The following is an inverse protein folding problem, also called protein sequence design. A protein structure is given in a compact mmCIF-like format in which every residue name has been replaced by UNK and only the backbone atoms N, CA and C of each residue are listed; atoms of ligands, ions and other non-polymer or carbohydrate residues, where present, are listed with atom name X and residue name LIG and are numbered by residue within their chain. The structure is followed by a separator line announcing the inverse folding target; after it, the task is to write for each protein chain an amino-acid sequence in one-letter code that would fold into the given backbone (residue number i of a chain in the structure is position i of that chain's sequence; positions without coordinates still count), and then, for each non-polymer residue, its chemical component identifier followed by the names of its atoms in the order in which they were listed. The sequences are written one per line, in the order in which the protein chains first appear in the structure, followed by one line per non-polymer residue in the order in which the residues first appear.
data_IF_281860969167
#
_entry.id   IF_281860969167
#
_cell.length_a   1.000
_cell.length_b   1.000
_cell.length_c   1.000
_cell.angle_alpha   90.00
_cell.angle_beta   90.00
_cell.angle_gamma   90.00
#
_symmetry.space_group_name_H-M   'P 1'
#
loop_
_entity.id
_entity.type
_entity.pdbx_description
1 polymer ?
#
# COMPACT_ATOMS: atom_id res chain seq x y z
N UNK A 1 5.94 -23.30 14.33
CA UNK A 1 6.69 -23.15 15.49
C UNK A 1 7.89 -22.67 15.36
N UNK A 2 8.13 -21.17 16.25
CA UNK A 2 9.06 -20.65 15.53
C UNK A 2 10.35 -20.53 16.67
N UNK A 3 11.62 -20.65 16.54
CA UNK A 3 12.53 -21.32 17.67
C UNK A 3 13.69 -19.98 17.80
N UNK A 4 13.94 -19.32 18.54
CA UNK A 4 14.93 -18.70 19.14
C UNK A 4 15.31 -19.07 20.19
N UNK A 5 16.82 -19.92 19.70
CA UNK A 5 17.09 -21.05 21.27
C UNK A 5 16.06 -22.34 21.16
N UNK A 6 16.43 -22.61 22.27
CA UNK A 6 14.97 -23.25 22.59
C UNK A 6 13.51 -23.34 22.96
N UNK A 7 13.46 -22.11 22.91
CA UNK A 7 11.85 -21.04 22.90
C UNK A 7 10.99 -21.33 21.90
N UNK A 8 9.90 -21.71 21.55
CA UNK A 8 8.84 -21.52 20.36
C UNK A 8 7.87 -19.98 21.27
N UNK A 9 8.25 -19.23 19.73
CA UNK A 9 7.78 -17.87 19.77
C UNK A 9 6.41 -18.57 19.30
N UNK A 10 5.57 -18.36 19.90
CA UNK A 10 3.69 -18.73 19.80
C UNK A 10 3.01 -17.41 19.26
N UNK A 11 3.78 -16.11 19.25
CA UNK A 11 2.87 -14.81 19.22
C UNK A 11 3.43 -14.18 17.96
N UNK A 12 3.81 -14.82 16.49
CA UNK A 12 4.25 -14.25 15.38
C UNK A 12 2.61 -13.81 14.55
N UNK A 13 2.91 -12.85 13.86
CA UNK A 13 1.49 -12.39 13.24
C UNK A 13 0.99 -13.36 12.36
N UNK A 14 -0.32 -13.58 12.57
CA UNK A 14 -1.41 -14.10 11.27
C UNK A 14 -2.37 -13.35 11.01
N UNK A 15 -3.15 -13.75 10.05
CA UNK A 15 -3.54 -12.67 8.95
C UNK A 15 -4.90 -13.55 9.12
N UNK A 16 -6.13 -13.43 8.86
CA UNK A 16 -7.32 -13.54 9.40
C UNK A 16 -8.54 -12.55 9.07
N UNK A 17 -9.33 -12.58 8.19
CA UNK A 17 -8.57 -11.58 7.15
C UNK A 17 -8.59 -10.69 7.26
N UNK A 18 -6.91 -9.82 7.11
CA UNK A 18 -6.95 -8.01 6.45
C UNK A 18 -7.25 -7.70 5.78
N UNK A 19 -8.00 -6.33 6.12
CA UNK A 19 -8.30 -5.83 5.35
C UNK A 19 -7.38 -4.83 4.76
N UNK A 20 -7.20 -4.47 3.17
CA UNK A 20 -5.87 -3.84 2.31
C UNK A 20 -5.45 -3.15 3.26
N UNK A 21 -5.57 -2.35 4.08
CA UNK A 21 -5.44 -1.42 5.38
C UNK A 21 -3.93 -1.97 6.41
N UNK A 22 -3.89 -3.35 6.40
CA UNK A 22 -3.15 -3.56 7.26
C UNK A 22 -2.08 -4.36 6.66
N UNK A 23 -1.54 -4.42 5.11
CA UNK A 23 -0.84 -4.42 4.24
C UNK A 23 0.02 -3.41 4.21
N UNK A 24 -1.04 -1.95 4.29
CA UNK A 24 -0.07 -0.95 4.25
C UNK A 24 0.58 -0.43 5.35
N UNK A 25 -0.29 -1.23 6.91
CA UNK A 25 0.35 -0.70 8.14
C UNK A 25 1.57 -1.67 7.60
N UNK A 26 1.81 -2.54 7.22
CA UNK A 26 3.13 -3.00 7.46
C UNK A 26 4.21 -3.00 6.59
N UNK A 27 3.66 -1.87 5.48
CA UNK A 27 4.55 -1.10 4.46
C UNK A 27 5.38 0.41 5.37
N UNK A 28 4.30 0.30 6.22
CA UNK A 28 4.79 1.97 6.91
C UNK A 28 5.58 1.87 7.91
N UNK A 29 5.90 0.23 8.56
CA UNK A 29 6.70 -0.23 9.63
C UNK A 29 8.06 -0.34 8.20
N UNK A 30 8.20 -0.56 7.47
CA UNK A 30 9.40 -1.20 7.01
C UNK A 30 9.31 0.01 5.21
N UNK A 31 10.01 1.46 5.79
CA UNK A 31 10.25 1.72 4.87
C UNK A 31 10.87 1.24 3.31
N UNK A 32 12.09 0.67 4.14
CA UNK A 32 13.02 0.06 2.85
C UNK A 32 12.75 -0.83 2.51
N UNK A 33 13.96 -2.04 2.06
CA UNK A 33 13.53 -3.53 2.10
C UNK A 33 13.61 -3.90 3.14
N UNK A 34 12.84 -5.14 3.90
CA UNK A 34 12.61 -5.85 4.87
C UNK A 34 12.39 -7.26 4.40
N UNK A 35 12.99 -8.21 5.82
CA UNK A 35 12.13 -9.73 5.56
C UNK A 35 12.07 -9.44 7.07
N UNK A 36 11.15 -10.24 7.11
CA UNK A 36 10.47 -11.01 8.53
C UNK A 36 9.71 -12.14 8.65
N UNK A 37 10.06 -13.56 9.48
CA UNK A 37 9.73 -14.11 9.71
C UNK A 37 7.58 -13.71 9.71
N UNK A 38 6.96 -14.54 9.19
CA UNK A 38 5.54 -14.40 9.76
C UNK A 38 5.14 -15.70 10.97
N UNK A 39 3.88 -16.14 11.36
CA UNK A 39 3.52 -17.24 12.11
C UNK A 39 3.30 -18.48 11.08
N UNK A 40 2.91 -18.07 9.90
CA UNK A 40 2.46 -19.15 8.78
C UNK A 40 4.08 -20.32 8.41
N UNK A 41 3.63 -21.42 8.46
CA UNK A 41 4.66 -22.51 8.17
C UNK A 41 3.44 -24.09 8.00
N UNK A 42 4.24 -24.82 7.35
CA UNK A 42 3.59 -26.16 6.57
C UNK A 42 4.66 -27.61 7.25
N UNK A 43 5.16 -26.71 8.26
CA UNK A 43 6.32 -28.13 9.52
C UNK A 43 5.55 -29.55 9.47
N UNK A 44 4.40 -29.37 9.33
CA UNK A 44 3.83 -30.75 10.12
C UNK A 44 3.32 -31.70 8.83
N UNK A 45 2.90 -31.14 7.52
CA UNK A 45 2.27 -31.43 6.30
C UNK A 45 3.01 -30.87 5.49
N UNK A 46 4.00 -31.08 4.38
CA UNK A 46 4.20 -30.33 3.02
C UNK A 46 2.90 -29.81 2.28
N UNK A 47 2.96 -28.48 2.31
CA UNK A 47 1.67 -28.10 1.45
C UNK A 47 0.86 -27.54 2.02
N UNK A 48 0.53 -27.86 3.40
CA UNK A 48 -0.75 -27.77 4.31
C UNK A 48 -0.23 -26.55 5.60
N UNK A 49 -0.28 -25.62 5.25
CA UNK A 49 0.31 -24.17 5.74
C UNK A 49 -0.65 -23.63 6.76
N UNK A 50 -0.55 -23.92 7.94
CA UNK A 50 -1.14 -23.11 9.16
C UNK A 50 -0.57 -22.39 10.24
N UNK A 51 -1.38 -21.12 10.47
CA UNK A 51 -0.78 -20.41 11.39
C UNK A 51 -0.33 -21.13 12.73
N UNK A 52 1.25 -20.23 13.53
CA UNK A 52 1.54 -20.93 14.51
C UNK A 52 0.81 -20.37 15.83
N UNK A 53 -0.51 -19.87 16.06
CA UNK A 53 -1.05 -19.00 16.78
C UNK A 53 -2.51 -20.31 16.49
N UNK A 54 -2.66 -21.00 16.10
CA UNK A 54 -3.77 -21.98 15.59
C UNK A 54 -5.19 -21.16 15.03
N UNK A 55 -4.71 -19.80 14.52
CA UNK A 55 -5.82 -18.91 13.75
C UNK A 55 -5.93 -19.51 12.43
N UNK A 56 -7.27 -19.86 11.39
CA UNK A 56 -7.36 -20.62 10.44
C UNK A 56 -7.05 -19.19 9.41
N UNK A 57 -5.83 -20.48 8.47
CA UNK A 57 -5.54 -19.30 7.02
C UNK A 57 -6.29 -19.65 6.19
N UNK A 58 -7.17 -18.31 6.44
CA UNK A 58 -8.01 -17.90 4.98
C UNK A 58 -7.59 -16.59 4.10
N UNK A 59 -6.15 -16.22 4.25
CA UNK A 59 -5.89 -15.61 3.44
C UNK A 59 -4.38 -15.49 3.43
N UNK A 60 -4.21 -15.51 1.80
CA UNK A 60 -2.36 -15.46 1.81
C UNK A 60 -2.02 -14.76 0.92
N UNK A 61 -0.70 -14.12 0.45
CA UNK A 61 -0.17 -13.72 -0.27
C UNK A 61 1.19 -13.90 -0.88
N UNK A 62 1.21 -14.86 -1.56
CA UNK A 62 2.40 -15.81 -2.06
C UNK A 62 2.71 -14.78 -2.90
N UNK A 63 4.27 -14.84 -3.29
CA UNK A 63 4.72 -13.92 -4.67
C UNK A 63 4.82 -14.96 -5.62
N UNK A 64 4.64 -14.57 -6.82
CA UNK A 64 4.41 -15.13 -8.28
C UNK A 64 5.21 -16.85 -7.98
N UNK A 65 4.34 -17.36 -8.04
CA UNK A 65 4.67 -19.04 -8.49
C UNK A 65 5.35 -19.93 -7.03
N UNK A 66 4.56 -19.12 -5.96
CA UNK A 66 5.10 -19.31 -4.74
C UNK A 66 3.80 -20.17 -3.65
N UNK A 67 3.90 -20.68 -3.18
CA UNK A 67 5.05 -22.22 -2.34
C UNK A 67 5.10 -22.88 -3.98
N UNK A 68 6.45 -23.31 -4.25
CA UNK A 68 7.16 -24.12 -4.98
C UNK A 68 6.74 -25.74 -4.84
N UNK A 69 4.90 -26.29 -5.24
CA UNK A 69 4.47 -27.41 -5.40
C UNK A 69 4.83 -28.60 -5.91
N UNK A 70 5.56 -27.61 -6.88
CA UNK A 70 5.75 -29.09 -7.97
C UNK A 70 6.63 -30.39 -7.32
N UNK A 71 6.63 -32.02 -7.99
CA UNK A 71 7.60 -32.58 -7.64
C UNK A 71 8.66 -32.19 -8.42
N UNK A 72 9.00 -31.54 -8.89
CA UNK A 72 10.39 -31.31 -9.70
C UNK A 72 11.47 -30.11 -8.99
N UNK A 73 10.52 -29.50 -7.53
CA UNK A 73 11.21 -28.75 -7.07
C UNK A 73 11.51 -29.17 -5.26
N UNK A 74 11.63 -30.26 -5.05
CA UNK A 74 11.63 -30.79 -3.88
C UNK A 74 12.47 -30.11 -2.88
N UNK A 75 11.93 -28.96 -2.65
CA UNK A 75 12.72 -28.32 -1.46
C UNK A 75 12.05 -28.36 -0.21
N UNK A 76 11.56 -29.74 -0.13
CA UNK A 76 10.59 -29.84 1.23
C UNK A 76 11.63 -29.35 2.90
N UNK A 77 12.22 -28.85 2.60
CA UNK A 77 13.21 -28.19 3.44
C UNK A 77 12.46 -27.00 4.25
N UNK A 78 11.96 -26.03 3.18
CA UNK A 78 11.33 -24.50 3.29
C UNK A 78 9.86 -24.75 3.72
N UNK A 79 10.05 -25.16 4.77
CA UNK A 79 8.54 -25.01 5.86
C UNK A 79 8.27 -23.28 6.52
N UNK A 80 8.94 -22.88 6.47
CA UNK A 80 8.72 -21.55 7.25
C UNK A 80 8.54 -20.11 6.25
N UNK A 81 7.13 -19.55 6.46
CA UNK A 81 6.94 -17.99 5.84
C UNK A 81 7.65 -17.18 6.20
N UNK A 82 8.29 -16.08 5.11
CA UNK A 82 8.82 -14.86 5.44
C UNK A 82 7.92 -13.68 4.48
N UNK A 83 7.41 -12.88 5.41
CA UNK A 83 7.21 -11.73 4.38
C UNK A 83 7.86 -10.64 3.97
N UNK A 84 8.12 -10.64 2.87
CA UNK A 84 9.32 -9.79 2.29
C UNK A 84 8.80 -8.17 1.60
N UNK A 85 9.30 -7.25 1.95
CA UNK A 85 8.53 -6.35 1.68
C UNK A 85 9.76 -5.12 0.93
N UNK A 86 9.31 -4.73 -0.50
CA UNK A 86 9.86 -4.22 -1.10
C UNK A 86 9.30 -2.60 -1.57
N UNK A 87 9.41 -1.56 -0.68
CA UNK A 87 9.19 -0.34 -1.02
C UNK A 87 7.38 0.28 -1.14
N UNK A 88 7.19 -0.33 -1.81
CA UNK A 88 5.87 -0.38 -2.18
C UNK A 88 4.68 -1.46 -2.27
N UNK A 89 5.56 -2.84 -2.38
CA UNK A 89 5.09 -4.06 -2.36
C UNK A 89 5.10 -4.90 -1.12
N UNK A 90 4.20 -5.59 -0.85
CA UNK A 90 4.51 -6.99 0.04
C UNK A 90 4.54 -8.25 -0.33
N UNK A 91 5.00 -9.19 -0.15
CA UNK A 91 4.89 -10.66 -0.68
C UNK A 91 5.50 -11.97 0.07
N UNK A 92 4.83 -12.91 0.06
CA UNK A 92 4.94 -14.03 1.21
C UNK A 92 6.11 -14.99 0.17
N UNK A 93 7.07 -15.78 0.64
CA UNK A 93 8.00 -16.09 0.58
C UNK A 93 8.18 -17.59 1.25
N UNK A 94 7.83 -19.05 1.05
CA UNK A 94 8.41 -20.18 1.89
C UNK A 94 9.93 -19.98 1.42
N UNK A 95 10.71 -20.18 2.74
CA UNK A 95 12.13 -20.54 2.68
C UNK A 95 12.55 -21.61 4.48
N UNK A 96 13.51 -21.19 4.23
CA UNK A 96 14.28 -22.34 5.22
C UNK A 96 14.44 -21.53 6.65
N UNK A 97 13.89 -22.69 6.98
CA UNK A 97 12.79 -22.14 8.77
C UNK A 97 14.76 -21.52 9.68
N UNK A 98 16.34 -21.70 9.35
CA UNK A 98 16.93 -21.60 9.70
C UNK A 98 17.84 -20.34 9.31
N UNK A 99 17.05 -19.47 8.25
CA UNK A 99 17.50 -18.34 7.95
C UNK A 99 17.47 -16.90 8.98
N UNK A 100 18.19 -16.27 9.55
CA UNK A 100 18.21 -15.06 10.32
C UNK A 100 17.31 -14.13 9.97
N UNK A 101 16.21 -13.75 10.39
CA UNK A 101 15.85 -12.87 9.79
C UNK A 101 14.83 -12.42 10.88
N UNK A 102 14.42 -10.92 10.86
CA UNK A 102 13.54 -10.20 11.82
C UNK A 102 12.45 -10.84 12.10
N UNK A 103 11.47 -10.44 12.92
CA UNK A 103 10.03 -11.05 12.56
C UNK A 103 8.95 -9.72 13.61
N UNK A 104 7.63 -10.28 12.93
CA UNK A 104 6.57 -9.56 13.38
C UNK A 104 5.97 -10.11 14.51
N UNK A 105 5.60 -9.78 15.63
CA UNK A 105 4.65 -10.39 16.97
C UNK A 105 3.15 -9.38 16.67
N UNK A 106 2.51 -10.30 17.07
CA UNK A 106 1.12 -9.63 17.30
C UNK A 106 0.75 -10.35 18.90
N UNK A 107 0.41 -9.16 18.78
CA UNK A 107 -0.33 -9.29 20.22
C UNK A 107 -2.07 -8.54 20.86
N UNK A 108 -2.58 -8.97 21.68
CA UNK A 108 -4.04 -8.14 22.49
C UNK A 108 -3.80 -7.16 22.79
N UNK A 109 -4.64 -6.39 22.49
CA UNK A 109 -4.53 -4.57 22.79
C UNK A 109 -4.33 -5.09 24.51
N UNK A 110 -3.21 -3.70 25.15
CA UNK A 110 -3.34 -3.51 26.75
C UNK A 110 -3.77 -2.20 27.03
N UNK A 111 -4.72 -2.73 27.51
CA UNK A 111 -5.14 -1.33 27.55
C UNK A 111 -4.76 -0.39 28.69
N UNK A 112 -3.24 -0.55 29.05
CA UNK A 112 -2.63 0.19 29.86
C UNK A 112 -1.67 0.70 29.17
N UNK A 113 -1.38 0.06 27.88
CA UNK A 113 -0.59 1.25 26.71
C UNK A 113 -1.30 2.39 26.20
N UNK A 114 -0.83 3.30 26.61
CA UNK A 114 -1.42 4.91 25.67
C UNK A 114 -1.15 4.63 24.13
N UNK A 115 -1.90 4.75 23.16
CA UNK A 115 -1.67 4.74 22.16
C UNK A 115 -0.59 5.75 21.66
N UNK A 116 0.37 5.19 21.03
CA UNK A 116 1.76 6.62 20.46
C UNK A 116 0.70 7.67 19.69
N UNK A 117 0.80 8.92 20.02
CA UNK A 117 -0.09 9.86 19.12
C UNK A 117 0.38 10.04 17.93
N UNK A 118 -0.50 9.34 17.03
CA UNK A 118 -0.66 9.12 15.02
C UNK A 118 0.28 10.77 14.30
N UNK A 119 0.99 10.56 13.66
CA UNK A 119 1.50 11.65 12.79
C UNK A 119 0.63 12.44 12.60
N UNK A 120 0.50 13.56 12.82
CA UNK A 120 -0.18 14.81 11.72
C UNK A 120 -0.68 14.86 10.70
N UNK A 121 -1.75 14.82 10.38
CA UNK A 121 -1.95 14.76 8.94
C UNK A 121 -1.57 15.49 7.99
N UNK A 122 -1.21 17.05 8.75
CA UNK A 122 -0.41 18.05 7.72
C UNK A 122 1.08 17.98 7.28
N UNK A 123 1.27 16.94 8.58
CA UNK A 123 3.21 16.48 8.08
C UNK A 123 3.43 15.63 6.59
N UNK A 124 4.22 15.84 5.65
CA UNK A 124 4.67 15.07 5.11
C UNK A 124 5.25 13.43 5.38
N UNK A 125 4.44 12.83 4.84
CA UNK A 125 5.16 10.97 5.25
C UNK A 125 5.31 10.55 4.20
N UNK A 126 5.86 9.88 4.14
CA UNK A 126 6.61 8.65 3.00
C UNK A 126 5.70 7.54 2.92
N UNK A 127 5.36 7.46 1.55
CA UNK A 127 5.26 5.97 1.07
C UNK A 127 5.47 5.43 0.09
N UNK A 128 6.17 4.35 -0.22
CA UNK A 128 6.81 4.32 -1.30
C UNK A 128 8.10 4.75 -1.60
N UNK A 129 7.76 5.54 -3.36
CA UNK A 129 9.22 6.32 -3.31
C UNK A 129 8.33 8.13 -3.18
N UNK A 130 7.27 8.09 -3.11
CA UNK A 130 6.34 9.02 -3.04
C UNK A 130 6.27 9.95 -1.51
N UNK A 131 6.00 11.50 -1.59
CA UNK A 131 5.73 11.46 -0.10
C UNK A 131 4.25 12.15 -0.34
N UNK A 132 3.50 12.29 1.01
CA UNK A 132 1.71 12.49 0.47
C UNK A 132 2.02 13.06 1.73
N UNK A 133 1.31 14.25 1.84
CA UNK A 133 -0.07 15.04 3.00
C UNK A 133 -1.22 15.33 2.70
N UNK A 134 -2.00 15.54 3.64
CA UNK A 134 -3.12 16.20 3.90
C UNK A 134 -3.30 17.41 4.24
N UNK A 135 -3.88 18.33 3.63
CA UNK A 135 -4.89 19.60 3.78
C UNK A 135 -6.27 19.10 4.37
N UNK A 136 -6.47 19.02 5.45
CA UNK A 136 -7.83 19.15 5.98
C UNK A 136 -8.44 20.21 5.80
N UNK A 137 -8.35 21.29 4.72
CA UNK A 137 -9.38 22.20 5.00
C UNK A 137 -10.00 22.00 3.90
N UNK A 138 -11.40 21.73 4.07
CA UNK A 138 -12.13 21.58 3.09
C UNK A 138 -12.28 22.96 2.04
N UNK A 139 -11.79 22.74 0.89
CA UNK A 139 -12.07 23.36 -0.11
C UNK A 139 -12.52 22.54 -1.74
N UNK A 140 -13.27 23.61 -2.27
CA UNK A 140 -13.08 22.84 -4.07
C UNK A 140 -12.30 22.60 -4.91
N UNK A 141 -12.77 21.70 -5.75
CA UNK A 141 -11.32 20.91 -6.39
C UNK A 141 -10.04 21.99 -6.63
N UNK A 142 -10.31 22.62 -7.50
CA UNK A 142 -9.18 23.71 -8.26
C UNK A 142 -8.58 24.34 -6.97
N UNK A 143 -9.08 25.05 -6.15
CA UNK A 143 -8.42 25.37 -4.96
C UNK A 143 -7.87 24.65 -4.09
N UNK A 144 -8.05 23.25 -3.92
CA UNK A 144 -7.53 22.10 -3.45
C UNK A 144 -6.56 21.69 -3.64
N UNK A 145 -6.43 21.33 -5.38
CA UNK A 145 -5.24 21.46 -5.82
C UNK A 145 -3.75 22.37 -5.92
N UNK A 146 -4.87 23.78 -5.69
CA UNK A 146 -3.61 24.81 -5.71
C UNK A 146 -3.21 24.98 -4.39
N UNK A 147 -3.67 24.68 -2.83
CA UNK A 147 -2.93 24.77 -2.22
C UNK A 147 -2.30 23.15 -2.04
N UNK A 148 -2.24 22.43 -2.74
CA UNK A 148 -1.18 21.10 -2.70
C UNK A 148 0.29 22.24 -3.56
N UNK A 149 -0.29 23.09 -4.57
CA UNK A 149 1.28 23.05 -5.44
C UNK A 149 1.47 24.54 -4.70
N UNK A 150 1.35 24.80 -3.97
CA UNK A 150 1.60 26.06 -2.90
C UNK A 150 2.57 25.34 -1.85
N UNK A 151 2.71 24.08 -1.78
CA UNK A 151 3.58 23.44 -0.96
C UNK A 151 4.57 22.63 -1.66
N UNK A 152 4.52 22.88 -3.51
CA UNK A 152 5.57 22.15 -3.95
C UNK A 152 5.23 20.43 -4.21
N UNK A 153 3.99 20.50 -4.42
CA UNK A 153 3.32 18.89 -4.77
C UNK A 153 2.14 19.09 -5.95
N UNK A 154 1.87 17.83 -6.02
CA UNK A 154 0.54 18.36 -6.56
C UNK A 154 -0.62 17.40 -6.16
N UNK A 155 -1.75 17.53 -6.53
CA UNK A 155 -2.89 16.77 -5.81
C UNK A 155 -2.71 15.12 -6.28
N UNK A 156 -2.88 14.17 -5.33
CA UNK A 156 -2.56 12.91 -5.47
C UNK A 156 -2.76 12.25 -6.48
N UNK A 157 -2.30 11.57 -6.91
CA UNK A 157 -2.68 10.22 -8.23
C UNK A 157 -2.35 8.79 -7.04
N UNK A 158 -3.25 8.16 -6.94
CA UNK A 158 -3.46 6.53 -6.81
C UNK A 158 -3.38 5.85 -7.59
N UNK A 159 -1.28 4.78 -7.90
CA UNK A 159 -1.23 4.20 -8.62
C UNK A 159 -0.96 3.09 -8.40
N UNK A 160 -1.28 2.43 -7.06
CA UNK A 160 -1.34 0.95 -6.55
C UNK A 160 -2.27 0.41 -5.73
N UNK A 161 -2.52 -0.33 -5.71
CA UNK A 161 -3.70 -0.82 -4.05
C UNK A 161 -3.27 -0.42 -2.98
N UNK A 162 -1.62 -0.23 -2.85
CA UNK A 162 -0.97 0.19 -1.50
C UNK A 162 -1.09 1.54 -1.30
N UNK A 163 -1.28 2.39 -2.16
CA UNK A 163 -1.20 3.73 -2.61
C UNK A 163 -2.75 4.15 -2.25
N UNK A 164 -4.18 3.26 -2.75
CA UNK A 164 -5.46 3.04 -2.33
C UNK A 164 -5.42 2.98 -0.94
N UNK A 165 -5.14 1.61 -0.62
CA UNK A 165 -4.97 1.54 0.99
C UNK A 165 -4.89 2.70 2.08
N UNK A 166 -3.61 3.02 1.42
CA UNK A 166 -2.85 4.09 2.58
C UNK A 166 -3.86 5.35 2.24
N UNK A 167 -3.72 5.99 1.11
CA UNK A 167 -4.89 7.22 1.36
C UNK A 167 -6.30 6.95 1.68
N UNK A 168 -6.55 5.74 1.65
CA UNK A 168 -8.39 5.27 2.11
C UNK A 168 -7.82 5.49 3.89
N UNK A 169 -6.81 5.31 4.63
CA UNK A 169 -6.39 5.51 6.02
C UNK A 169 -6.36 6.85 6.29
N UNK A 170 -5.68 7.45 5.09
CA UNK A 170 -5.48 9.26 5.75
C UNK A 170 -6.78 9.92 5.40
N UNK A 171 -7.78 9.06 4.57
CA UNK A 171 -9.84 9.53 4.61
C UNK A 171 -9.76 8.90 5.63
N UNK A 172 -9.90 7.97 6.35
CA UNK A 172 -10.54 7.81 7.43
C UNK A 172 -10.03 8.86 8.69
N UNK A 173 -8.96 9.66 8.83
CA UNK A 173 -8.58 10.39 9.73
C UNK A 173 -8.84 12.08 9.66
N UNK A 174 -9.31 12.16 8.41
CA UNK A 174 -9.39 13.70 7.94
C UNK A 174 -11.13 13.68 7.64
N UNK A 175 -11.96 12.89 8.09
CA UNK A 175 -13.61 13.35 8.01
C UNK A 175 -14.63 11.92 7.16
N UNK A 176 -13.13 11.37 6.35
CA UNK A 176 -13.97 10.17 5.36
C UNK A 176 -13.79 10.07 4.37
N UNK A 177 -13.38 11.64 3.72
CA UNK A 177 -13.38 11.68 2.09
C UNK A 177 -12.13 12.16 1.67
N UNK A 178 -11.15 12.39 0.58
CA UNK A 178 -10.30 13.00 0.25
C UNK A 178 -10.09 13.40 -1.08
N UNK A 179 -10.21 14.67 -1.76
CA UNK A 179 -10.14 14.77 -3.23
C UNK A 179 -8.69 14.08 -3.52
N UNK A 180 -9.06 13.63 -5.04
CA UNK A 180 -7.49 12.92 -5.48
C UNK A 180 -7.58 13.49 -6.58
N UNK A 181 -6.27 13.59 -7.23
CA UNK A 181 -6.24 13.87 -8.27
C UNK A 181 -6.66 13.39 -9.91
N UNK A 182 -7.59 12.34 -9.36
CA UNK A 182 -8.46 11.70 -11.32
C UNK A 182 -9.45 13.10 -11.53
N UNK A 183 -9.37 13.20 -12.89
CA UNK A 183 -9.99 14.34 -13.35
C UNK A 183 -10.62 13.52 -14.46
N UNK A 184 -11.64 14.06 -14.98
CA UNK A 184 -12.27 14.36 -16.38
C UNK A 184 -12.52 15.68 -17.06
N UNK A 185 -12.61 17.30 -16.41
CA UNK A 185 -12.67 17.80 -17.09
C UNK A 185 -12.03 18.94 -17.82
N UNK A 186 -10.81 18.73 -17.45
CA UNK A 186 -9.59 19.16 -17.30
C UNK A 186 -8.86 18.56 -18.33
N UNK A 187 -9.43 17.09 -18.95
CA UNK A 187 -8.78 15.78 -19.44
C UNK A 187 -9.66 15.64 -20.59
N UNK A 188 -10.45 16.49 -21.25
CA UNK A 188 -11.54 16.29 -22.38
C UNK A 188 -11.61 15.37 -21.88
N UNK A 189 -12.77 14.70 -20.99
CA UNK A 189 -13.87 14.12 -20.94
C UNK A 189 -13.52 13.15 -20.51
N UNK A 190 -12.30 12.22 -20.31
CA UNK A 190 -11.82 10.77 -20.05
C UNK A 190 -11.17 10.96 -18.95
N UNK A 191 -11.07 10.05 -17.23
CA UNK A 191 -10.67 9.98 -16.28
C UNK A 191 -9.25 9.59 -16.65
N UNK A 192 -8.48 10.91 -16.08
CA UNK A 192 -6.58 10.74 -16.16
C UNK A 192 -6.42 11.31 -14.79
N UNK A 193 -5.04 11.11 -14.70
CA UNK A 193 -4.85 11.55 -13.40
C UNK A 193 -3.90 13.05 -13.89
N UNK A 194 -3.74 14.43 -13.43
CA UNK A 194 -3.54 15.38 -13.41
C UNK A 194 -1.91 15.95 -13.53
N UNK A 195 -1.14 14.75 -12.81
CA UNK A 195 0.22 14.63 -12.44
C UNK A 195 0.63 13.88 -13.85
N UNK A 196 0.30 13.67 -14.93
CA UNK A 196 0.42 12.69 -16.11
C UNK A 196 1.08 11.08 -15.60
N UNK A 197 0.97 10.76 -14.42
CA UNK A 197 0.85 9.24 -14.22
C UNK A 197 0.28 8.41 -14.87
N UNK A 198 0.79 7.54 -15.65
CA UNK A 198 0.24 5.98 -15.66
C UNK A 198 -0.65 5.65 -15.17
N UNK A 199 -2.19 5.03 -15.65
CA UNK A 199 -3.41 4.34 -14.61
C UNK A 199 -3.17 3.33 -14.78
N UNK A 200 -2.64 2.45 -13.71
CA UNK A 200 -2.27 0.82 -13.71
C UNK A 200 -3.16 0.15 -12.89
N UNK A 201 -3.73 0.34 -12.28
CA UNK A 201 -5.64 0.14 -11.84
C UNK A 201 -6.57 1.52 -11.48
N UNK A 202 -7.91 0.84 -11.42
CA UNK A 202 -8.96 1.62 -11.03
C UNK A 202 -9.23 0.99 -9.52
N UNK A 203 -9.72 2.26 -8.62
CA UNK A 203 -10.25 1.59 -7.78
C UNK A 203 -11.81 2.58 -7.48
N UNK A 204 -12.44 1.93 -8.25
CA UNK A 204 -14.05 3.19 -8.53
C UNK A 204 -15.00 2.11 -7.74
N UNK A 205 -15.55 2.90 -6.61
CA UNK A 205 -16.79 2.26 -6.28
C UNK A 205 -17.79 1.86 -7.06
N UNK A 206 -18.66 0.69 -6.30
CA UNK A 206 -19.65 0.10 -6.87
C UNK A 206 -20.54 1.72 -7.52
N UNK A 207 -21.06 1.03 -8.89
CA UNK A 207 -21.76 2.05 -9.75
C UNK A 207 -21.18 3.54 -10.17
N UNK A 208 -19.85 3.63 -9.80
CA UNK A 208 -19.27 4.71 -10.30
C UNK A 208 -18.36 4.32 -11.97
N UNK A 209 -17.99 5.82 -12.69
CA UNK A 209 -18.23 6.91 -12.25
C UNK A 209 -19.32 6.71 -12.77
N UNK A 210 -19.99 8.10 -12.11
CA UNK A 210 -21.66 8.71 -12.32
C UNK A 210 -20.80 9.47 -13.97
N UNK A 211 -21.57 9.42 -15.01
CA UNK A 211 -21.71 9.83 -16.34
C UNK A 211 -21.61 11.52 -16.17
N UNK A 212 -22.12 12.16 -15.12
CA UNK A 212 -22.30 13.87 -15.27
C UNK A 212 -21.30 14.32 -13.70
N UNK A 213 -20.50 13.97 -13.37
CA UNK A 213 -19.49 14.26 -12.93
C UNK A 213 -18.38 14.30 -13.19
N UNK A 214 -17.35 15.03 -12.54
CA UNK A 214 -15.53 15.06 -13.08
C UNK A 214 -14.11 15.07 -12.49
N UNK A 215 -14.83 15.53 -11.19
CA UNK A 215 -13.88 15.44 -9.94
C UNK A 215 -14.27 14.18 -9.50
N UNK A 216 -13.08 13.40 -8.61
CA UNK A 216 -13.12 12.20 -8.27
C UNK A 216 -12.52 12.36 -6.80
N UNK A 217 -13.38 11.97 -5.50
CA UNK A 217 -12.43 12.08 -4.36
C UNK A 217 -12.33 10.27 -3.91
N UNK A 218 -11.95 10.38 -3.16
CA UNK A 218 -11.51 8.66 -2.74
C UNK A 218 -12.22 8.91 -0.83
N UNK A 219 -13.35 7.50 -0.79
CA UNK A 219 -14.33 7.30 0.19
C UNK A 219 -13.74 6.64 1.15
N UNK A 220 -12.97 6.64 2.14
CA UNK A 220 -12.84 5.71 3.09
C UNK A 220 -13.76 4.37 3.05
N UNK A 221 -13.23 3.31 2.93
CA UNK A 221 -14.10 2.28 2.52
C UNK A 221 -14.65 1.49 1.43
N UNK A 222 -15.09 2.57 0.72
CA UNK A 222 -15.66 2.10 -0.44
C UNK A 222 -15.09 2.40 -1.79
N UNK A 223 -14.10 3.42 -1.90
CA UNK A 223 -13.59 3.66 -3.32
C UNK A 223 -13.21 4.66 -3.67
N UNK A 224 -13.06 5.47 -4.91
CA UNK A 224 -13.35 6.82 -5.89
C UNK A 224 -14.47 6.84 -6.25
N UNK A 225 -15.39 7.85 -5.88
CA UNK A 225 -16.27 8.10 -6.74
C UNK A 225 -16.37 9.84 -7.18
N UNK A 226 -17.37 9.89 -7.99
CA UNK A 226 -17.74 10.90 -8.68
C UNK A 226 -17.86 12.02 -7.95
N UNK A 227 -17.75 13.42 -7.97
CA UNK A 227 -18.22 14.30 -7.55
C UNK A 227 -18.69 15.98 -8.35
N UNK A 228 -18.93 16.42 -7.82
CA UNK A 228 -19.26 17.90 -8.33
C UNK A 228 -17.77 18.73 -7.65
N UNK A 229 -16.98 19.43 -8.84
CA UNK A 229 -15.76 19.87 -8.70
C UNK A 229 -16.19 21.17 -7.12
N UNK A 230 -17.17 21.71 -7.32
CA UNK A 230 -17.79 22.64 -6.73
C UNK A 230 -17.26 22.43 -4.66
N UNK A 231 -17.90 20.95 -4.71
CA UNK A 231 -18.26 20.28 -3.64
C UNK A 231 -16.49 20.56 -2.62
N UNK A 232 -16.56 21.61 -1.42
CA UNK A 232 -15.69 21.55 -0.50
C UNK A 232 -15.24 20.31 0.39
N UNK A 233 -14.27 20.02 -0.12
CA UNK A 233 -13.33 18.50 0.46
C UNK A 233 -11.98 18.44 1.03
N UNK A 234 -11.81 18.16 2.10
CA UNK A 234 -10.09 18.71 2.60
C UNK A 234 -9.38 17.42 1.29
N UNK A 235 -8.05 17.70 0.73
CA UNK A 235 -7.21 16.89 -0.33
C UNK A 235 -6.20 15.99 0.35
N UNK A 236 -5.58 15.18 -0.22
CA UNK A 236 -4.40 14.68 -0.36
C UNK A 236 -3.57 15.19 -1.54
N UNK A 237 -2.44 15.74 -1.05
CA UNK A 237 -0.93 16.09 -1.82
C UNK A 237 -0.20 15.17 -2.04
N UNK A 238 0.43 14.46 -2.98
CA UNK A 238 1.45 14.00 -3.62
C UNK A 238 2.88 14.41 -4.00
N UNK A 239 3.82 14.30 -3.24
CA UNK A 239 4.90 14.92 -3.90
C UNK A 239 5.89 13.11 -5.11
N UNK A 240 6.21 13.25 -5.82
CA UNK A 240 6.94 11.87 -6.40
C UNK A 240 8.26 12.67 -6.92
N UNK A 241 9.64 11.49 -7.07
CA UNK A 241 10.30 11.82 -7.68
C UNK A 241 10.16 11.87 -8.47
N UNK A 242 10.83 12.81 -9.34
CA UNK A 242 9.68 13.54 -11.32
C UNK A 242 9.33 12.36 -11.93
N UNK A 243 8.21 12.72 -12.16
CA UNK A 243 7.20 11.96 -13.82
C UNK A 243 8.41 11.64 -14.61
N UNK A 244 8.58 10.05 -15.20
CA UNK A 244 9.57 10.22 -16.17
C UNK A 244 8.35 10.17 -17.43
N UNK A 245 8.03 11.48 -18.04
CA UNK A 245 7.07 11.90 -19.03
C UNK A 245 7.66 11.06 -20.16
N UNK A 246 7.02 10.08 -20.47
CA UNK A 246 6.52 9.78 -22.07
C UNK A 246 8.14 9.33 -22.90
N UNK A 247 8.46 8.46 -22.60
CA UNK A 247 9.89 8.02 -23.10
C UNK A 247 10.67 9.09 -23.48
N UNK A 248 11.69 9.54 -22.58
CA UNK A 248 13.37 9.74 -23.24
C UNK A 248 13.92 10.31 -21.90
N UNK A 249 13.63 11.14 -20.73
CA UNK A 249 14.35 11.41 -19.66
C UNK A 249 14.04 11.22 -18.35
N UNK A 250 14.79 10.59 -17.84
CA UNK A 250 15.04 10.54 -16.14
C UNK A 250 16.26 10.79 -15.60
N UNK A 251 16.29 12.20 -15.36
CA UNK A 251 17.51 12.75 -14.76
C UNK A 251 17.64 12.15 -13.08
N UNK A 252 18.04 11.03 -12.57
CA UNK A 252 18.32 10.90 -11.56
C UNK A 252 19.76 10.83 -11.77
N UNK A 253 21.09 11.20 -10.93
CA UNK A 253 22.13 11.12 -10.62
C UNK A 253 22.87 9.69 -11.24
N UNK A 254 23.26 10.18 -12.38
CA UNK A 254 24.79 9.99 -13.34
C UNK A 254 24.72 8.69 -14.14
N UNK A 255 23.62 8.21 -15.19
CA UNK A 255 23.68 7.07 -16.08
C UNK A 255 22.41 7.52 -16.88
N UNK A 256 22.46 7.59 -17.93
CA UNK A 256 21.68 7.25 -19.36
C UNK A 256 21.25 5.59 -19.77
N UNK A 257 19.79 5.31 -19.84
CA UNK A 257 19.69 3.94 -20.51
C UNK A 257 18.85 3.90 -21.81
N UNK A 258 19.22 3.20 -22.98
CA UNK A 258 18.24 3.38 -24.08
C UNK A 258 17.54 1.53 -24.06
N UNK A 259 16.55 1.37 -24.27
CA UNK A 259 15.89 0.55 -24.36
C UNK A 259 15.20 0.53 -26.00
N UNK A 260 15.71 -0.47 -27.27
CA UNK A 260 15.40 -0.34 -28.34
C UNK A 260 14.13 -1.66 -28.08
N UNK A 261 12.95 -2.00 -28.49
CA UNK A 261 12.39 -3.00 -28.72
C UNK A 261 12.69 -3.41 -29.82
N UNK A 262 13.18 -4.52 -30.47
CA UNK A 262 13.04 -4.51 -31.96
C UNK A 262 11.39 -5.23 -32.08
#
# INVERSE_FOLDING_TARGET
MFWKGEEIITHCLSFSPPPPSFLVFLLTLFPHKHISWLGLNDLNEEGNFVWSDGTPVNYTHWDYGRPYLSEQHLDFERHCVALMSDESIIHWHDELCDFKRGYVCKRTTDPTISPTQPTPLTELVPFGKSMFQVDPTPRPFAEARAACRRNGSDIASVISVYEHAFVSLLARRAGGALWIGLNAYETAGAYRWLDDWHMPMTGWATDEPAQSQACVHLVAGEGWMTESCSKPLPVVCKKSPGVCVKVFWCESSAQIFFFFFL
#
